data_IF_127287447279
#
_entry.id   IF_127287447279
#
_cell.length_a   1.000
_cell.length_b   1.000
_cell.length_c   1.000
_cell.angle_alpha   90.00
_cell.angle_beta   90.00
_cell.angle_gamma   90.00
#
_symmetry.space_group_name_H-M   'P 1'
#
loop_
_entity.id
_entity.type
_entity.pdbx_description
1 polymer ?
#
# COMPACT_ATOMS: atom_id res chain seq x y z
N UNK A 1 -28.66 -10.04 -6.33
CA UNK A 1 -26.99 -9.71 -5.47
C UNK A 1 -26.24 -9.05 -6.43
N UNK A 2 -25.69 -8.17 -5.92
CA UNK A 2 -24.81 -7.61 -7.02
C UNK A 2 -23.67 -7.63 -6.11
N UNK A 3 -22.27 -8.00 -6.88
CA UNK A 3 -21.18 -9.13 -6.45
C UNK A 3 -19.63 -8.58 -7.52
N UNK A 4 -20.03 -7.28 -7.69
CA UNK A 4 -18.99 -6.75 -8.54
C UNK A 4 -17.56 -6.00 -7.91
N UNK A 5 -17.65 -6.23 -6.25
CA UNK A 5 -16.65 -5.10 -5.91
C UNK A 5 -17.14 -3.71 -5.82
N UNK A 6 -16.18 -2.67 -4.95
CA UNK A 6 -16.76 -1.69 -4.96
C UNK A 6 -17.04 -0.70 -6.15
N UNK A 7 -16.30 -0.64 -6.93
CA UNK A 7 -15.95 -0.20 -8.35
C UNK A 7 -17.48 -0.73 -9.15
N UNK A 8 -17.15 -1.55 -9.61
CA UNK A 8 -18.25 -2.64 -10.19
C UNK A 8 -19.28 -2.21 -10.17
N UNK A 9 -19.96 -2.44 -8.36
CA UNK A 9 -21.19 -2.48 -8.02
C UNK A 9 -22.02 -0.90 -8.02
N UNK A 10 -21.05 -0.01 -7.53
CA UNK A 10 -20.91 1.27 -7.79
C UNK A 10 -21.34 1.83 -8.98
N UNK A 11 -20.77 1.14 -10.09
CA UNK A 11 -20.76 1.80 -11.48
C UNK A 11 -22.19 1.14 -11.66
N UNK A 12 -22.50 -0.37 -11.76
CA UNK A 12 -24.01 -0.61 -12.28
C UNK A 12 -24.58 0.18 -11.30
N UNK A 13 -24.88 0.46 -10.62
CA UNK A 13 -25.88 1.15 -9.53
C UNK A 13 -26.32 2.63 -10.11
N UNK A 14 -24.82 3.34 -10.38
CA UNK A 14 -25.23 4.63 -11.01
C UNK A 14 -25.83 4.58 -12.70
N UNK A 15 -25.14 3.38 -13.79
CA UNK A 15 -25.97 3.57 -14.42
C UNK A 15 -27.38 2.98 -14.64
N UNK A 16 -27.90 2.05 -13.67
CA UNK A 16 -29.24 1.75 -13.43
C UNK A 16 -30.09 3.13 -12.93
N UNK A 17 -29.73 3.47 -12.33
CA UNK A 17 -29.77 5.58 -11.81
C UNK A 17 -30.66 6.09 -12.57
N UNK A 18 -29.59 5.78 -14.07
CA UNK A 18 -29.51 6.78 -15.35
C UNK A 18 -30.65 6.50 -16.36
N UNK A 19 -30.79 4.94 -16.13
CA UNK A 19 -31.84 4.21 -16.70
C UNK A 19 -32.69 3.98 -16.03
N UNK A 20 -33.48 4.93 -15.14
CA UNK A 20 -34.74 5.21 -14.31
C UNK A 20 -34.87 3.94 -12.70
N UNK A 21 -33.83 3.70 -12.48
CA UNK A 21 -33.48 2.72 -11.16
C UNK A 21 -33.65 3.29 -10.37
N UNK A 22 -35.18 3.65 -8.79
CA UNK A 22 -34.71 4.44 -8.16
C UNK A 22 -33.73 3.67 -7.12
N UNK A 23 -32.69 4.54 -7.25
CA UNK A 23 -32.26 4.19 -6.26
C UNK A 23 -31.56 5.55 -4.94
N UNK A 24 -31.05 4.88 -3.88
CA UNK A 24 -30.59 6.33 -2.87
C UNK A 24 -29.78 7.23 -3.50
N UNK A 25 -29.47 8.52 -3.43
CA UNK A 25 -28.23 9.77 -3.62
C UNK A 25 -27.02 9.88 -3.39
N UNK A 26 -26.95 8.72 -1.82
CA UNK A 26 -25.83 7.91 -1.60
C UNK A 26 -24.90 7.30 -2.59
N UNK A 27 -25.59 6.79 -3.53
CA UNK A 27 -24.85 5.53 -4.54
C UNK A 27 -23.68 6.88 -5.10
N UNK A 28 -22.37 6.25 -4.80
CA UNK A 28 -21.21 7.02 -5.11
C UNK A 28 -20.64 7.85 -4.20
N UNK A 29 -21.05 7.75 -3.59
CA UNK A 29 -20.79 8.74 -1.92
C UNK A 29 -20.20 8.03 -0.85
N UNK A 30 -18.73 8.83 -0.34
CA UNK A 30 -18.19 7.54 0.67
C UNK A 30 -17.16 6.81 0.15
N UNK A 31 -16.91 6.80 -0.73
CA UNK A 31 -15.51 5.91 -1.03
C UNK A 31 -14.78 6.29 -0.34
N UNK A 32 -13.96 5.38 0.35
CA UNK A 32 -12.95 5.37 1.23
C UNK A 32 -11.18 4.33 0.33
N UNK A 33 -10.49 4.83 0.28
CA UNK A 33 -9.34 4.08 0.05
C UNK A 33 -8.80 3.10 1.25
N UNK A 34 -9.59 3.23 2.42
CA UNK A 34 -8.62 2.60 3.78
C UNK A 34 -7.60 3.04 4.11
N UNK A 35 -7.27 4.13 3.73
CA UNK A 35 -6.24 4.84 4.53
C UNK A 35 -4.61 4.16 3.79
N UNK A 36 -4.81 3.03 2.48
CA UNK A 36 -3.63 2.21 2.03
C UNK A 36 -2.87 2.68 2.03
N UNK A 37 -1.43 2.58 2.59
CA UNK A 37 0.04 3.13 1.89
C UNK A 37 0.61 1.30 2.01
N UNK A 38 2.17 1.64 1.14
CA UNK A 38 3.24 0.82 1.05
C UNK A 38 4.27 1.32 1.77
N UNK A 39 5.12 0.71 2.66
CA UNK A 39 6.61 1.13 2.57
C UNK A 39 7.58 0.43 2.72
N UNK A 40 8.74 0.61 3.24
CA UNK A 40 9.82 -0.73 3.30
C UNK A 40 10.70 0.17 4.65
N UNK A 41 11.05 -0.79 5.30
CA UNK A 41 12.24 -1.05 5.93
C UNK A 41 13.84 -1.02 5.25
N UNK A 42 14.16 -0.59 4.98
CA UNK A 42 15.73 -0.86 4.41
C UNK A 42 17.22 -0.96 5.43
N UNK A 43 17.63 -1.59 5.05
CA UNK A 43 18.89 -2.16 5.99
C UNK A 43 18.46 -2.71 6.85
N UNK A 44 17.53 -3.33 7.79
CA UNK A 44 17.94 -4.02 8.87
C UNK A 44 18.78 -4.47 9.54
N UNK A 45 19.32 -4.78 10.89
CA UNK A 45 20.04 -5.79 10.87
C UNK A 45 20.18 -6.90 11.27
N UNK A 46 18.56 -7.51 10.92
CA UNK A 46 18.24 -8.81 10.65
C UNK A 46 18.08 -9.12 9.01
N UNK A 47 18.33 -10.16 8.47
CA UNK A 47 18.24 -10.90 7.15
C UNK A 47 16.49 -11.32 7.65
N UNK A 48 15.56 -10.30 6.50
CA UNK A 48 14.20 -11.10 6.48
C UNK A 48 13.79 -11.93 5.34
N UNK A 49 14.28 -11.67 4.19
CA UNK A 49 14.09 -12.84 3.55
C UNK A 49 12.05 -12.20 3.04
N UNK A 50 12.38 -11.38 2.64
CA UNK A 50 11.05 -10.63 2.26
C UNK A 50 10.86 -10.73 0.68
N UNK A 51 12.15 -10.94 -0.03
CA UNK A 51 12.02 -10.64 -1.39
C UNK A 51 11.69 -11.43 -2.31
N UNK A 52 11.41 -11.97 -3.68
CA UNK A 52 11.14 -12.94 -3.93
C UNK A 52 10.28 -14.38 -3.96
N UNK A 53 9.60 -13.55 -3.85
CA UNK A 53 8.45 -14.75 -3.23
C UNK A 53 7.76 -15.21 -4.61
N UNK A 54 8.00 -16.94 -4.44
CA UNK A 54 7.48 -17.87 -5.63
C UNK A 54 8.94 -18.14 -5.98
N UNK A 55 10.00 -17.99 -5.80
CA UNK A 55 11.39 -17.85 -6.78
C UNK A 55 12.51 -17.69 -6.18
N UNK A 56 13.75 -18.73 -5.95
CA UNK A 56 13.98 -19.82 -5.66
C UNK A 56 13.91 -19.43 -4.22
N UNK A 57 14.06 -20.01 -3.16
CA UNK A 57 14.29 -20.14 -1.86
C UNK A 57 15.52 -19.49 -1.41
N UNK A 58 16.21 -18.85 -1.05
CA UNK A 58 17.68 -18.12 -0.72
C UNK A 58 18.09 -18.56 0.31
N UNK A 59 17.64 -18.58 1.02
CA UNK A 59 17.97 -18.85 2.29
C UNK A 59 17.37 -20.15 3.04
N UNK A 60 17.79 -21.20 3.11
CA UNK A 60 17.84 -22.40 3.87
C UNK A 60 16.63 -22.47 4.82
N UNK A 61 15.71 -23.15 5.08
CA UNK A 61 14.89 -23.08 6.27
C UNK A 61 14.17 -21.69 6.88
N UNK A 62 14.36 -20.61 5.94
CA UNK A 62 13.70 -19.19 5.86
C UNK A 62 12.90 -19.03 4.53
N UNK A 63 12.38 -19.96 4.03
CA UNK A 63 11.58 -19.51 2.98
C UNK A 63 10.85 -18.25 3.51
N UNK A 64 10.31 -17.96 2.13
CA UNK A 64 9.19 -16.98 1.97
C UNK A 64 7.77 -17.29 1.98
N UNK A 65 6.94 -17.43 2.72
CA UNK A 65 6.10 -18.10 2.98
C UNK A 65 4.74 -16.65 2.07
N UNK A 66 3.85 -17.16 3.45
CA UNK A 66 2.52 -16.03 3.18
C UNK A 66 2.91 -14.45 2.95
N UNK A 67 2.21 -14.04 2.21
CA UNK A 67 2.40 -12.62 2.58
C UNK A 67 2.66 -11.73 3.16
N UNK A 68 1.79 -12.02 4.18
CA UNK A 68 1.68 -11.63 5.59
C UNK A 68 1.48 -12.48 6.70
N UNK A 69 2.31 -12.53 7.70
CA UNK A 69 2.54 -13.44 8.13
C UNK A 69 2.82 -12.69 10.00
N UNK A 70 2.79 -11.73 9.81
CA UNK A 70 2.75 -10.79 11.22
C UNK A 70 1.75 -9.70 11.09
N UNK A 71 1.69 -8.70 11.86
CA UNK A 71 0.66 -7.40 12.12
C UNK A 71 0.65 -7.00 13.77
N UNK A 72 0.63 -5.48 13.19
CA UNK A 72 0.84 -4.64 14.59
C UNK A 72 -0.25 -4.11 14.71
N UNK A 73 -1.21 -4.02 15.49
CA UNK A 73 -2.71 -3.01 15.53
C UNK A 73 -2.56 -2.38 16.77
N UNK A 74 -3.08 -0.94 16.39
CA UNK A 74 -2.84 0.31 17.28
C UNK A 74 -4.50 0.72 17.34
N UNK A 75 -5.18 0.31 18.35
CA UNK A 75 -6.63 0.32 18.88
C UNK A 75 -6.65 1.75 19.78
N UNK A 76 -7.40 2.61 19.53
CA UNK A 76 -7.88 3.72 20.21
C UNK A 76 -9.86 3.66 20.29
N UNK A 77 -10.34 2.79 21.70
CA UNK A 77 -11.28 2.99 21.37
C UNK A 77 -12.49 4.17 21.73
N UNK A 78 -11.64 5.18 22.38
CA UNK A 78 -11.76 6.14 22.19
C UNK A 78 -12.19 7.17 20.88
N UNK A 79 -11.03 6.79 19.86
CA UNK A 79 -10.69 7.65 18.44
C UNK A 79 -10.75 6.80 16.88
N UNK A 80 -11.17 6.30 16.58
CA UNK A 80 -11.00 5.56 15.29
C UNK A 80 -10.12 6.06 14.49
N UNK A 81 -10.15 7.31 14.53
CA UNK A 81 -8.85 8.03 13.37
C UNK A 81 -7.38 7.72 14.15
N UNK A 82 -7.73 7.22 15.45
CA UNK A 82 -6.25 6.70 15.88
C UNK A 82 -6.03 5.28 15.27
N UNK A 83 -6.63 4.55 15.05
CA UNK A 83 -6.87 2.98 14.91
C UNK A 83 -5.91 2.54 13.34
N UNK A 84 -5.15 2.14 13.63
CA UNK A 84 -4.08 1.57 12.66
C UNK A 84 -4.10 0.00 11.97
N UNK A 85 -3.44 -0.30 11.29
CA UNK A 85 -2.91 -2.05 11.43
C UNK A 85 -1.90 -1.75 10.45
N UNK A 86 -0.72 -2.53 11.02
CA UNK A 86 0.82 -2.23 10.39
C UNK A 86 0.79 -3.89 9.72
N UNK A 87 1.02 -4.29 8.87
CA UNK A 87 1.21 -6.12 8.42
C UNK A 87 2.63 -5.94 7.47
N UNK A 88 2.89 -7.24 7.86
CA UNK A 88 4.38 -7.14 6.93
C UNK A 88 4.20 -7.64 5.57
N UNK A 89 4.92 -7.88 4.46
CA UNK A 89 4.97 -7.65 3.18
C UNK A 89 5.57 -8.50 2.56
N UNK A 90 5.69 -9.10 1.33
CA UNK A 90 6.94 -9.72 0.32
C UNK A 90 6.42 -9.05 -0.46
N UNK A 91 7.68 -9.13 -1.19
CA UNK A 91 7.85 -8.33 -3.01
C UNK A 91 8.25 -9.84 -3.88
N UNK A 92 6.93 -9.74 -4.49
CA UNK A 92 7.32 -10.46 -5.44
C UNK A 92 8.43 -10.99 -6.42
N UNK A 93 8.53 -12.14 -6.89
CA UNK A 93 9.99 -12.39 -7.59
C UNK A 93 10.16 -11.63 -8.84
N UNK A 94 8.98 -11.01 -9.62
CA UNK A 94 8.59 -10.59 -10.85
C UNK A 94 9.06 -9.04 -10.33
N UNK A 95 9.07 -8.28 -9.60
CA UNK A 95 9.06 -6.99 -9.39
C UNK A 95 10.69 -6.97 -8.54
N UNK A 96 10.96 -7.79 -8.37
CA UNK A 96 12.08 -7.99 -7.48
C UNK A 96 13.84 -7.49 -7.89
N UNK A 97 13.38 -7.68 -9.38
CA UNK A 97 14.54 -6.99 -10.05
C UNK A 97 14.61 -5.52 -10.35
N UNK A 98 13.34 -4.71 -9.86
CA UNK A 98 13.34 -3.59 -10.14
C UNK A 98 13.78 -2.63 -8.96
N UNK A 99 13.73 -3.42 -7.83
CA UNK A 99 14.28 -2.59 -6.46
C UNK A 99 15.56 -1.96 -6.67
N UNK A 100 16.54 -2.44 -6.90
CA UNK A 100 17.50 -1.36 -6.86
C UNK A 100 17.53 -0.03 -8.14
N UNK A 101 16.73 -0.26 -8.74
CA UNK A 101 16.30 0.97 -9.91
C UNK A 101 15.59 1.43 -8.92
N UNK A 102 14.25 1.22 -8.17
CA UNK A 102 13.43 1.97 -7.45
C UNK A 102 14.08 2.49 -5.84
N UNK A 103 15.25 2.10 -5.76
CA UNK A 103 15.65 3.04 -4.69
C UNK A 103 16.61 3.73 -4.71
N UNK A 104 17.10 3.91 -5.66
CA UNK A 104 18.20 5.19 -6.39
C UNK A 104 17.79 6.91 -6.02
N UNK A 105 16.51 7.07 -6.20
CA UNK A 105 16.51 8.57 -6.01
C UNK A 105 16.41 8.67 -4.37
N UNK A 106 16.28 7.62 -3.28
CA UNK A 106 16.32 8.03 -2.16
C UNK A 106 18.22 7.76 -1.51
N UNK A 107 19.02 8.34 -2.03
CA UNK A 107 20.21 8.12 -1.88
C UNK A 107 20.66 6.87 -1.44
N UNK A 108 20.91 5.91 -1.63
CA UNK A 108 20.95 4.71 -1.47
C UNK A 108 21.79 3.97 -2.65
N UNK A 109 22.43 4.89 -3.45
CA UNK A 109 23.19 4.38 -4.71
C UNK A 109 24.09 3.19 -4.30
N UNK A 110 25.18 3.32 -3.00
CA UNK A 110 25.81 2.32 -2.80
C UNK A 110 25.55 0.94 -2.96
N UNK A 111 24.06 0.80 -2.00
CA UNK A 111 23.18 -0.40 -1.67
C UNK A 111 22.79 -0.84 -3.41
N UNK A 112 22.17 0.02 -3.88
CA UNK A 112 21.35 -0.17 -4.68
C UNK A 112 22.56 -0.52 -5.96
N UNK A 113 23.64 0.17 -6.43
CA UNK A 113 24.66 -1.08 -7.16
C UNK A 113 25.60 -1.90 -6.45
N UNK A 114 25.74 -2.30 -5.29
CA UNK A 114 25.42 -3.82 -5.11
C UNK A 114 24.90 -4.64 -5.31
N UNK A 115 23.78 -4.12 -5.08
CA UNK A 115 22.67 -5.47 -5.61
C UNK A 115 22.41 -5.57 -7.14
N UNK A 116 22.74 -4.81 -7.86
CA UNK A 116 22.65 -4.72 -9.19
C UNK A 116 23.82 -6.15 -9.36
N UNK A 117 25.30 -5.90 -8.55
CA UNK A 117 25.98 -7.10 -9.38
C UNK A 117 25.87 -8.49 -8.40
N UNK A 118 25.37 -8.33 -6.95
CA UNK A 118 25.41 -9.26 -5.87
C UNK A 118 23.68 -9.99 -6.35
N UNK A 119 23.25 -9.55 -6.91
CA UNK A 119 21.19 -9.36 -6.81
C UNK A 119 20.72 -8.90 -5.42
N UNK A 120 19.72 -9.40 -5.85
CA UNK A 120 18.80 -8.29 -4.38
C UNK A 120 17.99 -9.55 -3.54
N UNK A 121 19.32 -10.56 -3.44
CA UNK A 121 18.70 -11.66 -2.13
C UNK A 121 20.48 -11.29 -1.51
N UNK A 122 20.85 -10.38 -2.15
CA UNK A 122 22.19 -10.05 -0.66
C UNK A 122 21.93 -9.07 -0.52
N UNK A 123 23.40 -8.51 0.23
CA UNK A 123 23.20 -6.94 0.72
C UNK A 123 22.01 -6.77 1.61
N UNK A 124 22.03 -5.29 1.55
CA UNK A 124 21.30 -4.40 1.70
C UNK A 124 19.97 -4.76 1.48
N UNK A 125 19.47 -5.91 0.49
CA UNK A 125 18.06 -5.87 -0.04
C UNK A 125 17.28 -7.12 0.93
N UNK A 126 18.74 -8.32 1.13
CA UNK A 126 18.07 -9.03 1.86
C UNK A 126 17.56 -9.36 3.67
N UNK A 127 17.90 -7.55 3.81
CA UNK A 127 17.28 -7.04 4.78
C UNK A 127 16.04 -6.05 4.53
N UNK A 128 15.39 -6.07 3.28
CA UNK A 128 14.74 -4.72 3.18
C UNK A 128 13.28 -5.62 3.53
N UNK A 129 12.73 -5.21 4.39
CA UNK A 129 10.81 -5.23 5.19
C UNK A 129 10.15 -4.71 4.10
N UNK A 130 8.83 -4.99 3.82
CA UNK A 130 7.99 -4.79 2.90
C UNK A 130 6.62 -4.38 4.02
N UNK A 131 5.97 -3.50 4.30
CA UNK A 131 5.23 -2.93 5.22
C UNK A 131 3.71 -2.46 4.28
N UNK A 132 2.71 -2.97 4.54
CA UNK A 132 1.25 -2.80 4.13
C UNK A 132 0.62 -2.02 5.35
N UNK A 133 0.29 -0.73 5.43
CA UNK A 133 -0.49 -0.10 6.54
C UNK A 133 -1.99 0.37 6.09
N UNK A 134 -2.96 0.54 6.97
CA UNK A 134 -4.29 0.50 6.53
C UNK A 134 -4.69 1.77 8.26
N UNK A 135 -5.44 2.42 7.83
CA UNK A 135 -5.64 3.65 8.95
C UNK A 135 -6.92 3.49 8.02
N UNK A 136 -8.59 5.08 9.11
CA UNK A 136 -9.22 5.55 8.78
C UNK A 136 -8.84 6.51 7.82
N UNK A 137 -9.26 7.03 6.56
CA UNK A 137 -9.35 8.01 5.80
C UNK A 137 -10.94 8.75 5.87
N UNK A 138 -11.15 10.12 5.46
CA UNK A 138 -12.17 10.75 5.68
C UNK A 138 -13.13 9.68 4.76
N UNK A 139 -12.99 9.39 4.34
CA UNK A 139 -14.13 8.90 3.15
C UNK A 139 -14.95 9.69 2.55
N UNK A 140 -14.27 10.89 2.09
CA UNK A 140 -15.09 12.01 1.18
C UNK A 140 -14.49 11.98 -0.46
N UNK A 141 -14.04 10.79 -0.94
CA UNK A 141 -14.09 10.35 -2.33
C UNK A 141 -15.41 10.08 -2.85
N UNK A 142 -15.62 10.06 -3.98
CA UNK A 142 -17.22 10.33 -4.68
C UNK A 142 -16.98 9.80 -6.41
N UNK A 143 -17.77 8.80 -6.03
CA UNK A 143 -17.91 8.01 -7.87
C UNK A 143 -18.58 8.83 -8.44
N UNK A 144 -18.98 9.16 -10.03
CA UNK A 144 -19.86 9.41 -10.66
C UNK A 144 -19.29 9.13 -12.21
N UNK A 145 -20.33 8.58 -13.05
CA UNK A 145 -20.21 8.64 -14.38
C UNK A 145 -20.06 9.58 -15.19
N UNK A 146 -18.61 9.98 -16.05
CA UNK A 146 -18.30 10.68 -16.71
C UNK A 146 -18.45 10.28 -18.11
N UNK A 147 -19.63 10.68 -19.01
CA UNK A 147 -19.48 9.44 -20.16
C UNK A 147 -20.02 8.21 -19.72
N UNK A 148 -18.80 7.49 -20.85
CA UNK A 148 -19.47 5.80 -20.47
C UNK A 148 -18.37 5.25 -19.51
N UNK A 149 -17.67 6.21 -18.80
CA UNK A 149 -16.73 5.52 -17.22
C UNK A 149 -16.72 6.19 -16.31
N UNK A 150 -16.66 4.82 -14.75
CA UNK A 150 -16.47 5.33 -13.89
C UNK A 150 -15.81 6.41 -13.48
N UNK A 151 -16.15 7.81 -12.74
CA UNK A 151 -14.99 8.31 -12.38
C UNK A 151 -15.00 8.49 -10.84
N UNK A 152 -13.45 8.85 -10.31
CA UNK A 152 -13.10 9.23 -8.77
C UNK A 152 -12.99 10.50 -8.59
N UNK A 153 -13.82 11.69 -8.06
CA UNK A 153 -13.62 12.70 -7.68
C UNK A 153 -13.31 12.59 -6.21
N UNK A 154 -12.21 13.26 -5.76
CA UNK A 154 -11.40 13.04 -4.34
C UNK A 154 -10.42 13.97 -4.44
N UNK A 155 -11.05 15.15 -4.35
CA UNK A 155 -9.84 16.07 -3.70
C UNK A 155 -8.81 16.38 -2.80
N UNK A 156 -7.62 16.56 -3.12
CA UNK A 156 -6.33 16.51 -2.02
C UNK A 156 -6.58 14.68 -1.07
N UNK A 157 -6.95 14.12 -2.17
CA UNK A 157 -6.88 12.62 -1.75
C UNK A 157 -5.46 12.40 -0.94
N UNK A 158 -4.32 12.79 -1.36
CA UNK A 158 -2.32 12.31 -0.91
C UNK A 158 -2.68 12.97 0.58
N UNK A 159 -3.71 14.39 0.82
CA UNK A 159 -3.17 15.03 2.04
C UNK A 159 -4.06 14.12 3.37
N UNK A 160 -4.64 13.35 3.21
CA UNK A 160 -5.75 13.09 3.92
C UNK A 160 -4.73 12.66 5.35
N UNK A 161 -5.18 13.21 6.08
CA UNK A 161 -4.50 12.71 7.71
C UNK A 161 -4.14 11.84 8.33
N UNK A 162 -4.97 10.51 7.78
CA UNK A 162 -4.32 9.27 8.19
C UNK A 162 -2.55 8.86 7.34
N UNK A 163 -2.41 9.55 6.45
CA UNK A 163 -0.99 8.96 5.48
C UNK A 163 -0.10 9.61 6.73
N UNK A 164 -0.02 10.96 7.31
CA UNK A 164 0.94 11.70 8.15
C UNK A 164 0.94 10.72 9.48
N UNK A 165 -0.21 9.73 10.17
CA UNK A 165 -0.02 9.12 11.13
C UNK A 165 0.59 7.97 11.10
N UNK A 166 0.58 7.29 9.84
CA UNK A 166 0.47 6.23 9.25
C UNK A 166 2.44 6.15 9.12
N UNK A 167 2.86 6.91 8.81
CA UNK A 167 4.26 7.55 8.04
C UNK A 167 5.36 7.62 9.84
N UNK A 168 4.13 8.12 10.19
CA UNK A 168 5.01 8.51 11.14
C UNK A 168 5.37 6.82 12.39
N UNK A 169 4.27 5.81 12.48
CA UNK A 169 3.93 4.63 13.26
C UNK A 169 5.13 4.03 12.25
N UNK A 170 4.92 3.88 11.31
CA UNK A 170 6.34 3.11 10.25
C UNK A 170 7.11 2.89 10.46
N UNK A 171 8.12 4.52 10.33
CA UNK A 171 8.71 5.29 11.04
C UNK A 171 9.59 4.54 11.62
N UNK A 172 8.61 4.92 13.15
CA UNK A 172 9.22 4.30 14.55
C UNK A 172 9.01 2.71 14.85
N UNK A 173 8.33 1.81 13.61
CA UNK A 173 8.52 0.44 14.00
C UNK A 173 9.65 0.36 13.25
N UNK A 174 10.12 0.60 11.88
CA UNK A 174 11.45 0.57 11.45
C UNK A 174 12.11 1.00 11.69
N UNK A 175 12.94 2.03 12.47
CA UNK A 175 13.69 2.83 13.11
C UNK A 175 14.05 1.65 14.37
N UNK A 176 12.94 0.74 15.10
CA UNK A 176 13.17 0.54 16.28
C UNK A 176 13.96 -1.09 15.83
N UNK A 177 13.63 -1.50 14.53
CA UNK A 177 14.17 -2.71 13.94
C UNK A 177 15.53 -2.34 13.31
N UNK A 178 15.94 -1.67 13.72
CA UNK A 178 17.23 -0.87 12.99
C UNK A 178 17.39 -0.23 11.62
N UNK A 179 16.42 -0.59 11.10
CA UNK A 179 16.27 -0.25 9.84
C UNK A 179 16.59 1.46 8.74
N UNK A 180 16.63 1.84 8.26
CA UNK A 180 16.00 3.59 7.67
C UNK A 180 14.64 2.94 6.52
N UNK A 181 13.42 4.05 7.38
CA UNK A 181 12.55 3.62 6.82
C UNK A 181 12.14 4.73 5.45
N UNK A 182 11.29 3.98 4.33
CA UNK A 182 11.71 4.46 3.01
C UNK A 182 9.85 4.49 2.50
N UNK A 183 9.67 5.34 2.15
CA UNK A 183 8.26 5.36 1.47
C UNK A 183 7.92 4.96 0.37
N UNK A 184 6.99 4.66 -0.43
CA UNK A 184 6.89 4.05 -1.57
C UNK A 184 7.73 4.32 -2.56
N UNK A 185 8.70 4.27 -3.33
CA UNK A 185 9.21 4.76 -4.32
C UNK A 185 8.65 4.73 -5.29
N UNK A 186 7.64 4.58 -5.71
CA UNK A 186 6.74 4.78 -6.83
C UNK A 186 5.81 5.71 -6.89
N UNK A 187 5.07 6.05 -5.62
CA UNK A 187 4.20 6.99 -5.20
C UNK A 187 4.59 8.38 -6.13
N UNK A 188 5.61 8.73 -5.90
CA UNK A 188 6.09 10.24 -6.35
C UNK A 188 6.31 10.51 -7.73
N UNK A 189 6.79 9.25 -8.12
CA UNK A 189 6.85 9.23 -9.47
C UNK A 189 6.08 8.67 -11.04
N UNK A 190 5.20 7.64 -10.33
CA UNK A 190 4.98 6.46 -11.12
C UNK A 190 3.09 7.12 -11.13
N UNK A 191 2.97 6.95 -9.94
CA UNK A 191 1.32 7.41 -9.19
C UNK A 191 1.16 8.50 -9.02
N UNK A 192 2.04 9.90 -8.86
CA UNK A 192 1.53 11.18 -8.95
C UNK A 192 1.58 11.39 -7.82
N UNK A 193 2.13 11.05 -7.05
CA UNK A 193 1.67 11.33 -5.04
C UNK A 193 0.24 10.68 -5.09
N UNK A 194 -0.49 10.34 -5.66
CA UNK A 194 -1.98 9.91 -5.54
C UNK A 194 -1.71 8.17 -4.58
N UNK A 195 -2.93 8.57 -4.15
CA UNK A 195 -2.93 7.30 -3.30
C UNK A 195 -3.27 6.20 -4.04
N UNK A 196 -2.97 5.02 -3.41
CA UNK A 196 -3.35 3.89 -4.21
C UNK A 196 -4.07 2.75 -3.10
N UNK A 197 -5.27 2.04 -3.50
CA UNK A 197 -5.59 1.43 -2.21
C UNK A 197 -5.68 -0.37 -3.24
N UNK A 198 -5.41 -1.34 -2.46
CA UNK A 198 -6.31 -2.50 -2.37
C UNK A 198 -7.27 -3.34 -2.07
N UNK A 199 -7.92 -2.71 -0.86
CA UNK A 199 -8.98 -2.37 -0.46
C UNK A 199 -9.87 -1.11 -0.47
N UNK A 200 -10.54 -0.82 -1.68
CA UNK A 200 -11.60 0.11 -2.03
C UNK A 200 -12.69 -0.33 -0.88
N UNK A 201 -13.22 1.13 0.02
CA UNK A 201 -14.93 0.89 0.01
C UNK A 201 -15.51 2.10 0.23
N UNK A 202 -17.03 1.46 0.24
CA UNK A 202 -17.97 2.70 0.03
C UNK A 202 -18.15 2.71 -1.22
N UNK A 203 -18.97 4.02 -1.99
CA UNK A 203 -19.23 4.36 -3.12
C UNK A 203 -20.31 4.56 -3.58
#
# INVERSE_FOLDING_TARGET
VLAAGTLGSTEILLRSRDQGLAVSDRVGKRFSANGDIIAFGYGAKSIVNSVGVGYPPRIEGLEIGASVTGQLEFRDAQNLDHELTIQEGAVPSAVAPSLPVMFLPNGRLLGALQSLVSGVYKGPFASLQTYFAVSHDTASGTFRLDGDKLALAWKDAQNEPCYARLDEALRSVVESAGGDYVKNPLAGTVMGHQPATAHPLGG
#
